data_IF_936053803457
#
_entry.id   IF_936053803457
#
_cell.length_a   1.000
_cell.length_b   1.000
_cell.length_c   1.000
_cell.angle_alpha   90.00
_cell.angle_beta   90.00
_cell.angle_gamma   90.00
#
_symmetry.space_group_name_H-M   'P 1'
#
loop_
_entity.id
_entity.type
_entity.pdbx_description
1 polymer ?
#
# COMPACT_ATOMS: atom_id res chain seq x y z
N UNK A 1 -4.93 -19.88 -19.15
CA UNK A 1 -5.87 -19.09 -18.18
C UNK A 1 -6.92 -17.94 -19.12
N UNK A 2 -7.67 -18.08 -18.73
CA UNK A 2 -9.12 -17.00 -19.50
C UNK A 2 -9.03 -16.04 -18.64
N UNK A 3 -9.77 -14.69 -19.64
CA UNK A 3 -9.25 -13.49 -18.52
C UNK A 3 -10.46 -13.52 -17.33
N UNK A 4 -11.57 -14.59 -17.31
CA UNK A 4 -12.68 -14.41 -16.70
C UNK A 4 -11.92 -15.05 -15.21
N UNK A 5 -10.90 -15.81 -15.27
CA UNK A 5 -10.29 -16.64 -14.30
C UNK A 5 -9.11 -15.93 -13.73
N UNK A 6 -8.69 -14.95 -14.91
CA UNK A 6 -7.56 -14.06 -14.23
C UNK A 6 -8.05 -12.37 -13.42
N UNK A 7 -9.37 -12.57 -13.86
CA UNK A 7 -10.15 -11.16 -13.37
C UNK A 7 -10.55 -11.77 -11.77
N UNK A 8 -11.00 -13.20 -11.67
CA UNK A 8 -11.29 -13.57 -10.10
C UNK A 8 -9.84 -13.65 -9.19
N UNK A 9 -9.00 -14.59 -10.18
CA UNK A 9 -7.79 -14.45 -8.92
C UNK A 9 -7.34 -12.95 -8.66
N UNK A 10 -7.14 -11.82 -9.18
CA UNK A 10 -6.82 -10.93 -9.29
C UNK A 10 -7.85 -9.73 -8.32
N UNK A 11 -8.99 -10.26 -7.94
CA UNK A 11 -9.85 -9.87 -7.55
C UNK A 11 -10.02 -9.99 -5.97
N UNK A 12 -9.21 -11.44 -5.92
CA UNK A 12 -9.11 -12.53 -4.80
C UNK A 12 -7.46 -11.90 -4.32
N UNK A 13 -6.25 -11.52 -5.02
CA UNK A 13 -5.32 -11.11 -4.75
C UNK A 13 -5.63 -9.88 -3.98
N UNK A 14 -6.32 -8.93 -4.58
CA UNK A 14 -6.49 -7.72 -4.07
C UNK A 14 -7.22 -6.87 -2.80
N UNK A 15 -8.09 -8.15 -2.51
CA UNK A 15 -8.74 -8.49 -1.29
C UNK A 15 -7.72 -8.77 0.05
N UNK A 16 -6.54 -10.07 -0.54
CA UNK A 16 -5.04 -10.50 0.37
C UNK A 16 -4.81 -9.21 0.47
N UNK A 17 -4.55 -8.08 -0.47
CA UNK A 17 -3.97 -6.72 0.04
C UNK A 17 -4.51 -5.90 0.91
N UNK A 18 -5.93 -6.17 1.05
CA UNK A 18 -6.68 -5.01 1.72
C UNK A 18 -6.88 -5.74 3.01
N UNK A 19 -6.36 -6.85 3.28
CA UNK A 19 -6.10 -7.46 4.57
C UNK A 19 -5.27 -7.26 5.35
N UNK A 20 -3.96 -7.28 4.59
CA UNK A 20 -2.57 -6.99 5.21
C UNK A 20 -2.56 -5.24 5.03
N UNK A 21 -3.38 -4.36 4.93
CA UNK A 21 -3.29 -2.99 4.93
C UNK A 21 -3.99 -3.25 6.26
N UNK A 22 -5.00 -3.37 6.59
CA UNK A 22 -5.92 -3.88 7.80
C UNK A 22 -5.11 -4.40 8.72
N UNK A 23 -4.14 -5.55 8.50
CA UNK A 23 -3.34 -5.79 9.79
C UNK A 23 -1.88 -4.38 9.92
N UNK A 24 -1.90 -4.01 9.26
CA UNK A 24 -0.91 -2.80 8.76
C UNK A 24 -1.23 -1.63 9.91
N UNK A 25 -2.33 -1.57 9.71
CA UNK A 25 -3.55 -0.42 10.46
C UNK A 25 -3.23 -0.74 11.86
N UNK A 26 -3.67 -1.96 12.32
CA UNK A 26 -3.85 -2.33 13.36
C UNK A 26 -2.66 -2.35 14.09
N UNK A 27 -1.28 -2.61 13.44
CA UNK A 27 0.08 -2.14 14.11
C UNK A 27 0.22 -1.19 14.44
N UNK A 28 0.24 -0.83 13.37
CA UNK A 28 0.17 1.21 13.61
C UNK A 28 -1.02 1.34 14.95
N UNK A 29 -1.82 1.03 15.44
CA UNK A 29 -2.91 1.54 16.30
C UNK A 29 -2.50 1.22 17.57
N UNK A 30 -1.74 0.08 17.54
CA UNK A 30 -1.28 -0.96 18.74
C UNK A 30 0.43 -0.65 18.86
N UNK A 31 1.14 1.07 18.37
CA UNK A 31 2.10 0.69 18.25
C UNK A 31 3.37 -0.50 18.05
N UNK A 32 3.04 -1.36 17.12
CA UNK A 32 4.01 -3.14 17.38
C UNK A 32 4.87 -2.25 16.25
N UNK A 33 6.14 -2.11 16.69
CA UNK A 33 7.37 -2.11 15.41
C UNK A 33 7.20 -3.28 14.76
N UNK A 34 7.25 -4.74 15.56
CA UNK A 34 7.42 -6.19 15.13
C UNK A 34 5.94 -6.86 14.36
N UNK A 35 5.44 -6.09 14.67
CA UNK A 35 3.78 -6.50 13.87
C UNK A 35 3.82 -5.55 12.80
N UNK A 36 3.86 -4.57 12.59
CA UNK A 36 4.12 -3.07 11.53
C UNK A 36 4.87 -3.90 10.68
N UNK A 37 6.07 -4.41 10.79
CA UNK A 37 7.19 -4.66 10.02
C UNK A 37 6.63 -6.15 9.54
N UNK A 38 6.16 -7.59 10.36
CA UNK A 38 5.36 -8.45 9.73
C UNK A 38 4.15 -7.73 8.28
N UNK A 39 3.11 -7.30 8.69
CA UNK A 39 2.20 -6.70 8.38
C UNK A 39 3.26 -6.13 6.72
N UNK A 40 3.86 -5.09 6.75
CA UNK A 40 4.47 -4.53 5.74
C UNK A 40 4.85 -5.42 4.68
N UNK A 41 6.08 -6.72 5.26
CA UNK A 41 6.08 -7.88 4.82
C UNK A 41 5.02 -8.36 4.22
N UNK A 42 3.94 -8.83 4.38
CA UNK A 42 3.17 -9.57 4.10
C UNK A 42 2.25 -8.53 2.86
N UNK A 43 2.18 -7.43 3.16
CA UNK A 43 1.80 -6.37 1.98
C UNK A 43 2.65 -6.62 0.96
N UNK A 44 3.81 -6.47 0.63
CA UNK A 44 4.67 -6.46 0.05
C UNK A 44 4.79 -7.74 -1.12
N UNK A 45 4.35 -8.51 -0.50
CA UNK A 45 4.14 -10.43 -1.27
C UNK A 45 2.70 -10.25 -1.77
N UNK A 46 1.72 -9.68 -0.84
CA UNK A 46 0.71 -9.67 -1.75
C UNK A 46 0.40 -8.64 -2.64
N UNK A 47 0.77 -7.48 -2.56
CA UNK A 47 1.02 -6.71 -4.04
C UNK A 47 1.75 -6.89 -4.89
N UNK A 48 2.88 -7.96 -4.55
CA UNK A 48 3.60 -8.64 -6.04
C UNK A 48 2.75 -9.77 -6.72
N UNK A 49 2.04 -10.38 -5.91
CA UNK A 49 0.97 -11.20 -6.30
C UNK A 49 -0.41 -10.43 -7.48
N UNK A 50 -0.64 -9.58 -6.76
CA UNK A 50 -1.49 -8.88 -7.89
C UNK A 50 -1.36 -8.41 -8.94
N UNK A 51 0.04 -7.39 -8.58
CA UNK A 51 1.07 -7.34 -10.13
C UNK A 51 1.00 -7.95 -11.03
N UNK A 52 1.06 -9.34 -10.45
CA UNK A 52 1.74 -10.29 -11.54
C UNK A 52 0.57 -11.02 -12.44
N UNK A 53 -0.80 -10.94 -11.66
CA UNK A 53 -1.80 -11.24 -11.92
C UNK A 53 -2.39 -10.20 -12.86
N UNK A 54 -2.06 -9.41 -12.85
CA UNK A 54 -2.70 -7.52 -13.68
C UNK A 54 -1.92 -8.02 -14.87
N UNK A 55 -0.91 -8.12 -14.70
CA UNK A 55 -0.21 -8.43 -16.21
C UNK A 55 -0.51 -9.09 -17.25
N UNK A 56 -0.19 -10.51 -16.39
CA UNK A 56 -0.78 -11.50 -16.97
C UNK A 56 -2.69 -11.25 -17.99
N UNK A 57 -3.33 -10.68 -16.81
CA UNK A 57 -4.76 -10.57 -17.53
C UNK A 57 -4.53 -9.25 -18.53
N UNK A 58 -4.13 -8.12 -19.25
CA UNK A 58 -3.27 -7.36 -19.37
C UNK A 58 -2.76 -7.77 -20.78
N UNK A 59 -2.08 -8.75 -20.90
CA UNK A 59 -1.49 -9.50 -22.08
C UNK A 59 -2.79 -10.56 -22.98
N UNK A 60 -3.58 -11.62 -21.70
CA UNK A 60 -4.80 -12.44 -22.24
C UNK A 60 -5.79 -10.92 -22.78
N UNK A 61 -6.41 -9.81 -22.50
CA UNK A 61 -7.30 -9.47 -22.98
C UNK A 61 -6.79 -8.87 -24.29
N UNK A 62 -5.31 -8.09 -24.67
CA UNK A 62 -5.03 -7.90 -25.44
C UNK A 62 -5.03 -8.85 -26.57
N UNK A 63 -5.28 -9.78 -26.45
CA UNK A 63 -5.17 -11.33 -27.16
C UNK A 63 -6.82 -11.54 -27.64
N UNK A 64 -7.35 -11.52 -26.76
CA UNK A 64 -9.19 -11.45 -26.71
C UNK A 64 -9.78 -10.23 -26.21
N UNK A 65 -10.23 -9.07 -27.20
CA UNK A 65 -10.60 -7.85 -26.41
C UNK A 65 -11.93 -7.74 -26.27
N UNK A 66 -12.47 -9.73 -26.30
CA UNK A 66 -13.95 -9.45 -26.44
C UNK A 66 -14.35 -10.38 -25.18
N UNK A 67 -13.20 -10.53 -24.69
CA UNK A 67 -13.34 -11.37 -22.63
C UNK A 67 -13.99 -10.49 -22.10
N UNK A 68 -14.19 -9.54 -21.75
CA UNK A 68 -14.60 -8.29 -20.53
C UNK A 68 -15.52 -8.50 -20.11
N UNK A 69 -15.21 -8.71 -18.80
CA UNK A 69 -16.42 -9.24 -17.65
C UNK A 69 -17.27 -7.99 -17.15
N UNK A 70 -17.76 -7.09 -17.59
CA UNK A 70 -18.12 -5.54 -16.99
C UNK A 70 -17.65 -5.26 -15.53
N UNK A 71 -19.07 -6.57 -14.75
CA UNK A 71 -19.10 -6.45 -12.94
C UNK A 71 -17.92 -6.71 -13.17
N UNK A 72 -17.01 -7.73 -12.89
CA UNK A 72 -15.70 -8.42 -11.96
C UNK A 72 -14.63 -6.93 -12.53
N UNK A 73 -14.78 -6.20 -13.64
CA UNK A 73 -13.99 -5.38 -13.49
C UNK A 73 -14.48 -4.02 -12.74
N UNK A 74 -15.75 -3.62 -12.40
CA UNK A 74 -16.30 -3.05 -11.95
C UNK A 74 -15.68 -3.03 -10.11
N UNK A 75 -15.61 -4.00 -9.78
CA UNK A 75 -15.24 -4.78 -8.98
C UNK A 75 -13.81 -4.46 -8.38
N UNK A 76 -13.06 -5.17 -9.63
CA UNK A 76 -11.78 -5.03 -9.35
C UNK A 76 -10.90 -3.52 -9.34
N UNK A 77 -11.73 -2.70 -9.54
CA UNK A 77 -12.03 -1.05 -9.92
C UNK A 77 -11.98 -0.43 -8.54
N UNK A 78 -13.01 -1.19 -7.60
CA UNK A 78 -13.47 -0.63 -6.87
C UNK A 78 -12.48 -1.06 -5.42
N UNK A 79 -12.24 -2.12 -5.36
CA UNK A 79 -11.03 -2.57 -4.57
C UNK A 79 -9.96 -2.43 -5.04
N UNK A 80 -9.70 -1.68 -6.19
CA UNK A 80 -7.80 -1.32 -6.30
C UNK A 80 -8.29 0.18 -5.73
N UNK A 81 -9.43 0.75 -5.89
CA UNK A 81 -9.54 2.47 -5.22
C UNK A 81 -9.03 2.50 -3.60
N UNK A 82 -10.20 1.03 -3.07
CA UNK A 82 -10.13 1.55 -1.57
C UNK A 82 -8.76 0.55 -1.21
N UNK A 83 -7.92 -0.17 -1.78
CA UNK A 83 -6.44 -0.58 -1.81
C UNK A 83 -5.52 0.70 -1.26
N UNK A 84 -5.22 1.74 -2.38
CA UNK A 84 -4.47 3.00 -2.54
C UNK A 84 -5.15 3.37 -1.43
N UNK A 85 -6.67 4.12 -1.37
CA UNK A 85 -7.12 4.65 -0.27
C UNK A 85 -6.61 4.42 1.38
N UNK A 86 -6.75 3.16 1.63
CA UNK A 86 -6.32 2.91 2.72
C UNK A 86 -4.64 3.07 3.01
N UNK A 87 -3.68 2.44 1.77
CA UNK A 87 -2.19 2.29 1.71
C UNK A 87 -1.96 4.21 2.18
N UNK A 88 -2.90 5.12 1.35
CA UNK A 88 -2.48 6.24 1.40
C UNK A 88 -2.59 6.96 3.23
N UNK A 89 -3.35 6.07 3.72
CA UNK A 89 -3.97 6.99 5.00
C UNK A 89 -2.81 6.09 6.25
N UNK A 90 -2.58 5.02 5.92
CA UNK A 90 -1.47 4.11 6.79
C UNK A 90 -0.01 4.93 6.70
N UNK A 91 0.16 5.17 5.18
CA UNK A 91 1.32 6.23 5.01
C UNK A 91 1.39 7.55 5.86
N UNK A 92 0.42 8.16 5.98
CA UNK A 92 0.26 9.21 6.89
C UNK A 92 0.14 9.10 8.52
N UNK A 93 -0.15 7.72 8.89
CA UNK A 93 -0.02 7.79 10.24
C UNK A 93 1.27 6.81 10.52
N UNK A 94 1.85 6.49 9.64
CA UNK A 94 3.28 6.24 9.79
C UNK A 94 4.25 7.63 9.55
N UNK A 95 4.24 8.55 8.42
CA UNK A 95 4.98 9.89 8.63
C UNK A 95 4.32 10.37 10.30
N UNK A 96 3.38 9.97 11.04
CA UNK A 96 2.94 11.44 11.91
C UNK A 96 3.69 10.37 12.93
N UNK A 97 2.97 9.14 13.34
CA UNK A 97 4.52 8.68 13.93
C UNK A 97 5.69 8.33 14.09
N UNK A 98 6.44 8.65 13.09
CA UNK A 98 8.04 9.23 12.71
C UNK A 98 8.31 10.52 13.46
N UNK A 99 7.26 11.11 12.69
CA UNK A 99 7.42 12.66 13.61
C UNK A 99 7.55 12.75 15.07
N UNK A 100 6.28 12.07 15.47
CA UNK A 100 6.55 12.28 17.32
C UNK A 100 7.29 11.49 17.42
N UNK A 101 8.40 10.62 17.19
CA UNK A 101 9.47 10.22 17.20
C UNK A 101 10.56 10.73 17.66
N UNK A 102 10.89 11.29 16.19
CA UNK A 102 11.65 12.18 16.37
C UNK A 102 11.78 13.61 17.02
N UNK A 103 10.65 14.36 17.04
CA UNK A 103 10.20 15.08 18.36
C UNK A 103 10.97 15.14 19.56
N UNK A 104 10.25 13.64 19.73
CA UNK A 104 10.84 13.36 21.53
C UNK A 104 12.40 13.62 21.35
N UNK A 105 12.70 12.50 20.40
CA UNK A 105 14.42 12.41 20.48
C UNK A 105 15.15 13.48 20.10
N UNK A 106 14.54 14.93 19.54
CA UNK A 106 14.95 16.11 19.36
C UNK A 106 15.06 17.03 20.95
N UNK A 107 14.00 16.98 21.16
CA UNK A 107 13.57 17.31 23.16
C UNK A 107 15.02 16.96 23.68
N UNK A 108 14.99 15.27 23.86
CA UNK A 108 16.37 14.21 24.79
C UNK A 108 17.57 14.95 24.39
N UNK A 109 17.65 15.52 22.81
CA UNK A 109 19.62 15.93 22.68
C UNK A 109 19.29 17.60 23.04
N UNK A 110 18.34 18.16 23.59
CA UNK A 110 18.48 19.48 24.04
C UNK A 110 17.87 20.63 22.63
N UNK A 111 17.14 20.44 21.82
CA UNK A 111 15.82 20.70 20.91
C UNK A 111 16.45 21.98 20.23
N UNK A 112 17.34 22.78 20.17
CA UNK A 112 17.03 23.90 19.47
C UNK A 112 17.37 24.00 18.17
N UNK A 113 18.14 22.83 17.09
CA UNK A 113 19.07 22.86 16.22
C UNK A 113 18.09 22.27 15.13
N UNK A 114 17.40 21.19 15.53
CA UNK A 114 16.31 20.42 14.62
C UNK A 114 15.47 20.52 13.89
N UNK A 115 14.66 21.78 14.31
CA UNK A 115 13.71 22.38 13.84
C UNK A 115 13.85 22.85 12.34
N UNK A 116 14.42 23.52 11.60
CA UNK A 116 14.97 24.02 10.71
C UNK A 116 15.13 22.77 9.49
N UNK A 117 15.98 21.83 9.97
CA UNK A 117 16.38 20.91 9.05
C UNK A 117 15.22 20.20 8.84
N UNK A 118 14.71 19.74 9.83
CA UNK A 118 13.60 18.63 10.13
C UNK A 118 12.32 18.30 8.76
N UNK A 119 11.82 19.58 8.55
CA UNK A 119 10.29 19.47 7.59
C UNK A 119 10.66 19.00 6.48
N UNK A 120 11.99 19.30 5.66
CA UNK A 120 12.25 19.36 4.49
C UNK A 120 12.74 18.14 3.87
N UNK A 121 13.79 17.20 4.45
CA UNK A 121 14.38 15.97 3.38
C UNK A 121 13.53 14.78 4.64
N UNK A 122 12.79 14.70 5.13
CA UNK A 122 12.53 13.33 5.78
C UNK A 122 11.08 13.24 5.10
N UNK A 123 10.15 14.55 5.14
CA UNK A 123 8.55 14.14 4.44
C UNK A 123 9.22 13.80 2.88
N UNK A 124 9.63 14.20 2.16
CA UNK A 124 9.96 13.96 0.84
C UNK A 124 10.31 12.21 0.51
N UNK A 125 11.71 11.83 1.51
CA UNK A 125 11.70 10.40 1.12
C UNK A 125 10.81 9.41 1.66
N UNK A 126 9.93 9.65 2.69
CA UNK A 126 8.79 8.94 3.04
C UNK A 126 7.73 8.84 2.39
N UNK A 127 7.49 10.19 1.52
CA UNK A 127 6.24 9.98 0.24
C UNK A 127 6.81 9.29 -0.90
N UNK A 128 7.63 9.37 -1.28
CA UNK A 128 8.72 8.58 -2.24
C UNK A 128 8.40 6.79 -2.15
N UNK A 129 8.85 6.36 -0.96
CA UNK A 129 8.70 4.65 -0.39
C UNK A 129 7.20 4.69 -0.47
N UNK A 130 6.04 5.00 -0.13
CA UNK A 130 4.76 4.62 -0.16
C UNK A 130 4.00 4.69 -1.18
N UNK A 131 4.08 5.63 -2.34
CA UNK A 131 3.33 5.47 -3.20
C UNK A 131 3.73 4.52 -4.61
N UNK A 132 4.72 4.02 -4.50
CA UNK A 132 5.18 2.71 -5.57
C UNK A 132 4.64 1.69 -5.72
N UNK A 133 3.76 1.23 -5.30
CA UNK A 133 3.44 -0.02 -4.86
C UNK A 133 2.02 -0.78 -5.44
N UNK A 134 1.29 0.51 -5.41
CA UNK A 134 -0.51 0.48 -6.18
C UNK A 134 -0.28 1.72 -6.58
N UNK A 135 0.43 2.96 -7.87
CA UNK A 135 0.04 3.58 -8.14
C UNK A 135 -0.15 2.83 -9.74
N UNK A 136 0.03 1.47 -10.14
CA UNK A 136 -1.01 1.27 -11.09
C UNK A 136 -2.26 0.59 -11.19
N UNK A 137 -3.02 0.37 -10.05
CA UNK A 137 -4.43 0.33 -9.61
C UNK A 137 -4.90 1.48 -9.44
#
# INVERSE_FOLDING_TARGET
MSVLALLTQEIEALRRVLATLGAERAALDERSPDALLAASNAKAEAVAVAASLEQQRQAQAAADPTAAATGLINELKTLAAECRQQNDVNGLLIRGQRRRVEGSLNVLRGGRAATDTYGRDGETRLIQGTRTPLASY
#
